data_IF_480621085500
#
_entry.id   IF_480621085500
#
_cell.length_a   1.000
_cell.length_b   1.000
_cell.length_c   1.000
_cell.angle_alpha   90.00
_cell.angle_beta   90.00
_cell.angle_gamma   90.00
#
_symmetry.space_group_name_H-M   'P 1'
#
loop_
_entity.id
_entity.type
_entity.pdbx_description
1 polymer ?
#
# COMPACT_ATOMS: atom_id res chain seq x y z
N UNK A 1 -6.96 -21.38 -3.44
CA UNK A 1 -6.30 -20.33 -2.20
C UNK A 1 -5.64 -19.16 -2.91
N UNK A 2 -6.38 -18.48 -2.41
CA UNK A 2 -5.75 -17.19 -3.06
C UNK A 2 -4.53 -16.71 -2.71
N UNK A 3 -3.96 -15.82 -3.97
CA UNK A 3 -2.31 -15.29 -3.54
C UNK A 3 -3.06 -13.87 -2.39
N UNK A 4 -2.08 -14.25 -1.03
CA UNK A 4 -2.25 -12.77 -0.54
C UNK A 4 -1.21 -12.17 -0.57
N UNK A 5 -1.94 -10.59 -1.37
CA UNK A 5 -0.77 -9.85 -1.70
C UNK A 5 -0.71 -7.91 -0.76
N UNK A 6 0.24 -7.91 -0.50
CA UNK A 6 0.89 -6.67 -0.26
C UNK A 6 0.96 -5.77 -1.07
N UNK A 7 0.70 -4.26 -0.72
CA UNK A 7 0.73 -2.75 -1.60
C UNK A 7 1.57 -1.95 -1.06
N UNK A 8 2.58 -1.50 -1.64
CA UNK A 8 3.50 -0.55 -1.10
C UNK A 8 3.20 0.92 -1.95
N UNK A 9 2.62 1.46 -1.00
CA UNK A 9 2.50 3.21 -1.12
C UNK A 9 3.23 4.17 -1.34
N UNK A 10 3.25 5.68 -1.65
CA UNK A 10 4.16 6.68 -0.98
C UNK A 10 3.28 7.87 -1.24
N UNK A 11 2.03 7.62 -1.66
CA UNK A 11 1.05 9.14 -1.67
C UNK A 11 -0.56 8.64 -1.94
N UNK A 12 -1.06 9.16 -3.06
CA UNK A 12 -2.36 9.08 -3.26
C UNK A 12 -3.07 7.87 -3.15
N UNK A 13 -2.77 6.76 -3.65
CA UNK A 13 -3.16 5.41 -3.58
C UNK A 13 -4.11 5.10 -4.48
N UNK A 14 -4.07 5.71 -5.43
CA UNK A 14 -4.87 5.41 -6.79
C UNK A 14 -5.20 4.50 -7.49
N UNK A 15 -3.95 3.99 -8.02
CA UNK A 15 -4.02 2.38 -8.53
C UNK A 15 -4.56 1.18 -6.88
N UNK A 16 -4.24 1.06 -5.96
CA UNK A 16 -4.50 0.51 -4.77
C UNK A 16 -5.56 0.67 -5.21
N UNK A 17 -6.24 1.71 -4.95
CA UNK A 17 -8.03 1.67 -4.98
C UNK A 17 -8.61 0.40 -5.86
N UNK A 18 -7.71 1.13 -7.35
CA UNK A 18 -7.99 0.75 -8.36
C UNK A 18 -8.09 -1.44 -8.30
N UNK A 19 -6.69 -2.11 -7.17
CA UNK A 19 -6.75 -2.96 -7.40
C UNK A 19 -7.55 -3.72 -6.24
N UNK A 20 -7.82 -2.74 -5.33
CA UNK A 20 -8.65 -3.29 -3.82
C UNK A 20 -10.19 -3.66 -4.90
N UNK A 21 -10.51 -2.96 -5.46
CA UNK A 21 -12.03 -3.07 -6.08
C UNK A 21 -11.77 -4.36 -7.52
N UNK A 22 -10.94 -4.27 -8.02
CA UNK A 22 -10.93 -5.63 -8.90
C UNK A 22 -10.61 -6.65 -8.01
N UNK A 23 -10.01 -6.50 -6.80
CA UNK A 23 -9.67 -8.14 -5.72
C UNK A 23 -11.57 -8.44 -4.92
N UNK A 24 -12.58 -7.57 -5.12
CA UNK A 24 -13.48 -7.77 -4.35
C UNK A 24 -14.70 -8.96 -4.43
N UNK A 25 -14.05 -9.81 -5.94
CA UNK A 25 -15.26 -10.94 -6.48
C UNK A 25 -14.34 -11.75 -5.91
N UNK A 26 -15.13 -12.99 -5.11
CA UNK A 26 -14.55 -14.38 -4.67
C UNK A 26 -13.55 -15.10 -5.83
N UNK A 27 -13.93 -15.07 -7.15
CA UNK A 27 -13.02 -15.98 -7.97
C UNK A 27 -11.62 -14.86 -8.71
N UNK A 28 -11.37 -13.94 -8.29
CA UNK A 28 -10.36 -12.89 -8.51
C UNK A 28 -9.30 -13.66 -7.74
N UNK A 29 -8.16 -13.85 -7.97
CA UNK A 29 -7.10 -14.75 -7.75
C UNK A 29 -6.34 -14.41 -6.86
N UNK A 30 -6.32 -12.98 -6.07
CA UNK A 30 -5.23 -12.72 -5.02
C UNK A 30 -6.61 -11.87 -4.14
N UNK A 31 -5.57 -11.52 -2.60
CA UNK A 31 -6.61 -11.18 -1.55
C UNK A 31 -5.51 -9.94 -1.49
N UNK A 32 -5.93 -8.32 -1.37
CA UNK A 32 -5.47 -7.99 -0.69
C UNK A 32 -5.46 -7.68 0.64
N UNK A 33 -4.16 -7.89 1.44
CA UNK A 33 -3.94 -8.39 3.08
C UNK A 33 -3.07 -7.05 3.94
N UNK A 34 -2.59 -6.48 3.10
CA UNK A 34 -2.31 -5.16 3.78
C UNK A 34 -1.38 -4.46 2.74
N UNK A 35 -1.51 -2.84 2.97
CA UNK A 35 -1.35 -1.98 2.82
C UNK A 35 0.12 -1.07 3.82
N UNK A 36 0.99 -0.88 3.05
CA UNK A 36 2.11 -0.40 3.80
C UNK A 36 2.67 1.19 2.81
N UNK A 37 2.79 2.09 3.66
CA UNK A 37 3.66 2.81 3.39
C UNK A 37 4.98 3.39 3.85
N UNK A 38 6.06 4.06 3.01
CA UNK A 38 6.96 4.97 3.30
C UNK A 38 6.82 6.00 4.11
N UNK A 39 5.27 6.71 3.91
CA UNK A 39 5.09 7.90 4.85
C UNK A 39 3.98 7.95 5.50
N UNK A 40 3.76 8.61 6.84
CA UNK A 40 2.97 8.43 7.63
C UNK A 40 1.47 9.34 6.95
N UNK A 41 1.79 10.05 6.01
CA UNK A 41 0.99 11.50 5.56
C UNK A 41 0.33 10.88 4.14
N UNK A 42 1.04 9.94 3.98
CA UNK A 42 -0.01 9.22 2.19
C UNK A 42 -1.34 9.17 2.65
N UNK A 43 -2.17 10.23 1.61
CA UNK A 43 -3.72 10.12 1.78
C UNK A 43 -4.50 8.35 1.63
N UNK A 44 -3.12 7.68 0.66
CA UNK A 44 -3.74 6.65 0.48
C UNK A 44 -3.88 5.28 1.63
N UNK A 45 -3.59 5.73 2.82
CA UNK A 45 -3.64 4.80 4.18
C UNK A 45 -5.04 5.21 4.51
N UNK A 46 -5.39 6.28 4.08
CA UNK A 46 -7.18 6.62 4.86
C UNK A 46 -7.80 5.21 3.60
N UNK A 47 -8.06 5.72 2.63
CA UNK A 47 -8.80 4.81 2.01
C UNK A 47 -8.46 3.18 1.69
N UNK A 48 -7.05 2.84 1.99
CA UNK A 48 -7.07 1.25 2.64
C UNK A 48 -7.81 0.99 3.86
N UNK A 49 -7.53 1.86 4.76
CA UNK A 49 -8.65 1.61 6.31
C UNK A 49 -10.22 1.82 5.92
N UNK A 50 -10.29 2.26 4.81
CA UNK A 50 -11.73 3.12 4.76
C UNK A 50 -12.08 0.98 4.30
N UNK A 51 -11.35 0.63 3.24
CA UNK A 51 -11.43 -0.55 2.78
C UNK A 51 -11.48 -1.75 3.36
N UNK A 52 -11.24 -1.67 4.74
CA UNK A 52 -11.18 -2.57 5.68
C UNK A 52 -10.27 -3.57 5.89
N UNK A 53 -8.60 -2.66 5.03
CA UNK A 53 -7.33 -3.58 4.87
C UNK A 53 -6.22 -2.92 5.42
N UNK A 54 -5.96 -3.87 6.52
CA UNK A 54 -4.59 -3.68 7.62
C UNK A 54 -3.35 -2.75 6.75
N UNK A 55 -3.24 -1.66 7.55
CA UNK A 55 -2.20 -0.19 7.10
C UNK A 55 -0.99 -0.49 8.40
N UNK A 56 -0.02 -0.40 7.56
CA UNK A 56 1.76 -0.24 7.96
C UNK A 56 2.31 1.04 7.94
N UNK A 57 3.05 1.93 8.51
CA UNK A 57 3.81 2.69 8.03
C UNK A 57 5.73 2.44 8.57
N UNK A 58 6.39 2.62 7.22
CA UNK A 58 7.59 2.02 7.75
C UNK A 58 8.42 3.32 6.84
N UNK A 59 9.14 4.73 7.75
CA UNK A 59 9.20 5.62 7.22
C UNK A 59 10.73 4.95 6.60
N UNK A 60 10.83 6.33 5.16
CA UNK A 60 12.39 5.93 5.03
C UNK A 60 13.14 7.13 5.11
N UNK A 61 12.93 8.54 5.59
CA UNK A 61 12.99 9.59 6.49
C UNK A 61 14.57 9.63 6.43
N UNK A 62 15.03 8.19 7.16
CA UNK A 62 16.44 8.54 7.58
C UNK A 62 17.44 8.02 6.42
N UNK A 63 17.14 7.65 5.08
CA UNK A 63 17.73 7.97 4.21
C UNK A 63 17.87 9.06 3.25
N UNK A 64 17.69 10.03 3.50
CA UNK A 64 17.40 11.24 2.64
C UNK A 64 16.65 10.95 1.67
N UNK A 65 16.38 12.73 1.11
CA UNK A 65 15.18 12.44 0.01
C UNK A 65 15.44 12.29 -1.38
N UNK A 66 16.50 11.68 -1.92
CA UNK A 66 17.23 11.31 -3.07
C UNK A 66 17.52 9.82 -3.13
N UNK A 67 17.41 9.30 -4.25
CA UNK A 67 17.82 8.02 -4.43
C UNK A 67 19.08 7.80 -4.12
N UNK A 68 19.95 8.36 -3.98
CA UNK A 68 21.33 7.67 -3.68
C UNK A 68 21.43 8.28 -1.99
N UNK A 69 20.52 8.82 -1.37
CA UNK A 69 20.84 9.08 0.01
C UNK A 69 19.94 7.16 0.33
N UNK A 70 18.74 6.66 -0.39
CA UNK A 70 18.24 5.67 -0.26
C UNK A 70 19.01 4.90 -0.86
N UNK A 71 19.85 4.26 -1.45
CA UNK A 71 20.94 3.48 -2.03
C UNK A 71 22.15 2.95 -1.17
N UNK A 72 22.53 4.30 0.12
CA UNK A 72 24.24 4.36 0.39
C UNK A 72 23.89 3.53 1.85
#
# INVERSE_FOLDING_TARGET
>A
MKRRVAILISGRGSNMVALIEAARPADFPAEIVLVISNRADAPGLEKAKASGIPTVVIESNSFGKNRAGFEA
#
